data_IF_391260259597
#
_entry.id   IF_391260259597
#
_cell.length_a   1.000
_cell.length_b   1.000
_cell.length_c   1.000
_cell.angle_alpha   90.00
_cell.angle_beta   90.00
_cell.angle_gamma   90.00
#
_symmetry.space_group_name_H-M   'P 1'
#
loop_
_entity.id
_entity.type
_entity.pdbx_description
1 polymer ?
#
# COMPACT_ATOMS: atom_id res chain seq x y z
N UNK A 1 -5.57 12.55 -11.03
CA UNK A 1 -5.29 11.42 -10.42
C UNK A 1 -5.78 10.49 -11.61
N UNK A 2 -4.92 9.49 -12.27
CA UNK A 2 -5.17 8.82 -13.54
C UNK A 2 -6.45 7.31 -12.66
N UNK A 3 -7.56 7.71 -13.01
CA UNK A 3 -8.68 6.75 -12.77
C UNK A 3 -9.22 6.99 -11.50
N UNK A 4 -9.76 5.65 -10.96
CA UNK A 4 -10.15 5.87 -9.65
C UNK A 4 -9.60 4.78 -8.61
N UNK A 5 -9.85 4.56 -7.52
CA UNK A 5 -9.61 3.16 -6.78
C UNK A 5 -10.55 2.29 -6.91
N UNK A 6 -9.98 0.70 -6.59
CA UNK A 6 -10.82 -0.32 -7.09
C UNK A 6 -11.92 -0.11 -6.04
N UNK A 7 -13.27 -0.59 -6.83
CA UNK A 7 -14.75 -0.47 -5.81
C UNK A 7 -14.45 -1.38 -4.99
N UNK A 8 -15.26 -0.93 -3.96
CA UNK A 8 -16.22 -1.96 -2.30
C UNK A 8 -16.45 -2.93 -3.06
N UNK A 9 -16.59 -4.47 -3.24
CA UNK A 9 -17.22 -5.35 -3.66
C UNK A 9 -16.51 -5.90 -4.97
N UNK A 10 -15.51 -5.52 -5.55
CA UNK A 10 -14.90 -6.09 -6.52
C UNK A 10 -13.97 -6.64 -6.06
N UNK A 11 -13.42 -7.62 -7.04
CA UNK A 11 -12.11 -8.21 -7.11
C UNK A 11 -10.77 -7.20 -7.70
N UNK A 12 -9.74 -7.45 -7.20
CA UNK A 12 -8.28 -6.22 -6.91
C UNK A 12 -8.03 -6.55 -8.76
N UNK A 13 -7.92 -5.19 -9.12
CA UNK A 13 -7.16 -5.42 -10.87
C UNK A 13 -5.71 -6.09 -10.75
N UNK A 14 -5.28 -6.90 -11.56
CA UNK A 14 -3.89 -7.21 -11.82
C UNK A 14 -2.78 -6.27 -11.67
N UNK A 15 -1.82 -6.73 -10.63
CA UNK A 15 -0.96 -6.04 -10.18
C UNK A 15 0.25 -6.68 -10.14
N UNK A 16 1.55 -6.16 -10.56
CA UNK A 16 3.07 -6.24 -10.04
C UNK A 16 3.03 -5.48 -8.99
N UNK A 17 3.95 -5.68 -8.55
CA UNK A 17 4.91 -4.85 -7.50
C UNK A 17 6.67 -5.59 -7.20
N UNK A 18 7.08 -4.85 -7.02
CA UNK A 18 8.66 -5.14 -6.66
C UNK A 18 9.07 -4.94 -5.32
N UNK A 19 9.30 -6.26 -4.48
CA UNK A 19 9.77 -6.11 -3.07
C UNK A 19 11.37 -6.16 -2.74
N UNK A 20 11.82 -5.69 -1.55
CA UNK A 20 12.98 -5.35 -1.18
C UNK A 20 13.93 -6.08 -1.65
N UNK A 21 13.79 -7.26 -1.93
CA UNK A 21 14.30 -8.69 -2.59
C UNK A 21 14.47 -8.50 -3.60
N UNK A 22 14.10 -7.37 -4.92
CA UNK A 22 13.63 -7.43 -5.87
C UNK A 22 12.89 -8.20 -7.11
N UNK A 23 12.47 -9.27 -6.34
CA UNK A 23 10.78 -10.13 -6.54
C UNK A 23 9.75 -9.37 -6.57
N UNK A 24 8.83 -9.73 -7.90
CA UNK A 24 8.04 -9.47 -8.38
C UNK A 24 6.50 -9.99 -7.54
N UNK A 25 5.63 -9.54 -7.22
CA UNK A 25 4.57 -10.17 -6.28
C UNK A 25 3.49 -9.73 -6.79
N UNK A 26 2.36 -10.38 -7.16
CA UNK A 26 1.34 -10.56 -7.92
C UNK A 26 0.29 -10.99 -7.32
N UNK A 27 -1.46 -11.01 -7.71
CA UNK A 27 -2.50 -11.00 -7.10
C UNK A 27 -2.73 -12.47 -6.67
N UNK A 28 -1.58 -13.68 -7.37
CA UNK A 28 -1.28 -15.12 -6.86
C UNK A 28 -0.36 -15.24 -5.92
N UNK A 29 0.18 -14.38 -5.52
CA UNK A 29 1.16 -14.38 -4.06
C UNK A 29 0.30 -13.75 -3.31
N UNK A 30 -0.90 -13.53 -2.99
CA UNK A 30 -1.43 -12.95 -2.32
C UNK A 30 -3.07 -13.88 -2.16
N UNK A 31 -2.89 -14.93 -2.68
CA UNK A 31 -4.25 -15.64 -2.66
C UNK A 31 -4.28 -16.59 -1.13
N UNK A 32 -4.99 -16.39 -0.63
CA UNK A 32 -5.45 -16.75 0.28
C UNK A 32 -5.19 -16.62 1.67
N UNK A 33 -4.97 -14.70 1.61
CA UNK A 33 -4.07 -13.98 2.33
C UNK A 33 -5.08 -12.63 2.28
N UNK A 34 -5.39 -12.06 3.76
CA UNK A 34 -6.26 -10.92 3.91
C UNK A 34 -4.93 -9.63 3.66
N UNK A 35 -5.17 -8.52 2.37
CA UNK A 35 -4.08 -7.77 2.36
C UNK A 35 -4.55 -6.19 2.76
N UNK A 36 -3.74 -5.52 3.41
CA UNK A 36 -4.02 -3.76 3.62
C UNK A 36 -2.81 -3.25 2.66
N UNK A 37 -3.19 -2.73 1.57
CA UNK A 37 -2.30 -1.66 0.92
C UNK A 37 -2.10 -0.67 1.63
N UNK A 38 -1.04 -0.23 2.05
CA UNK A 38 -0.78 1.37 2.25
C UNK A 38 0.36 2.24 1.19
N UNK A 39 -0.77 2.95 0.59
CA UNK A 39 -0.38 3.33 -0.75
C UNK A 39 0.20 4.90 -0.55
N UNK A 40 1.30 5.11 -0.91
CA UNK A 40 1.77 6.84 -0.38
C UNK A 40 2.88 6.95 -1.28
N UNK A 41 2.67 8.77 -1.27
CA UNK A 41 3.84 8.99 -2.34
C UNK A 41 5.52 8.65 -2.19
N UNK A 42 6.03 8.84 -0.78
CA UNK A 42 6.99 8.79 -0.58
C UNK A 42 7.82 8.08 0.72
N UNK A 43 8.45 6.86 1.29
CA UNK A 43 8.64 6.42 2.25
C UNK A 43 9.51 7.33 3.12
N UNK A 44 10.50 8.55 2.59
CA UNK A 44 10.77 9.67 2.86
C UNK A 44 10.39 10.69 3.24
N UNK A 45 8.64 10.75 3.28
CA UNK A 45 8.09 12.09 3.72
C UNK A 45 7.77 11.64 5.18
N UNK A 46 7.15 12.58 5.84
CA UNK A 46 7.29 12.24 7.80
C UNK A 46 5.98 11.32 8.10
N UNK A 47 5.10 11.74 6.81
CA UNK A 47 3.69 11.15 6.82
C UNK A 47 3.56 9.70 6.48
N UNK A 48 4.37 9.36 5.73
CA UNK A 48 4.39 8.00 4.85
C UNK A 48 5.18 7.19 5.91
N UNK A 49 6.33 8.16 6.76
CA UNK A 49 7.14 6.77 7.83
C UNK A 49 6.07 6.63 8.75
N UNK A 50 6.06 7.99 9.35
CA UNK A 50 4.41 7.69 10.71
C UNK A 50 3.34 6.63 10.26
N UNK A 51 2.67 6.68 9.01
CA UNK A 51 1.94 5.61 8.51
C UNK A 51 2.32 3.82 8.62
N UNK A 52 4.07 3.88 8.18
CA UNK A 52 4.32 2.67 8.27
C UNK A 52 4.41 2.53 9.30
N UNK A 53 4.87 2.72 10.45
CA UNK A 53 5.26 2.36 11.81
C UNK A 53 4.13 2.30 12.23
N UNK A 54 2.87 2.86 12.12
CA UNK A 54 1.55 2.65 12.45
C UNK A 54 1.18 1.45 12.33
N UNK A 55 1.21 1.38 10.76
CA UNK A 55 0.81 -0.12 10.49
C UNK A 55 1.57 -1.64 10.57
N UNK A 56 3.04 -1.17 11.11
CA UNK A 56 3.56 -2.22 11.27
C UNK A 56 3.20 -2.73 12.90
N UNK A 57 2.89 -1.85 13.53
CA UNK A 57 2.28 -2.15 14.94
C UNK A 57 1.01 -3.06 15.30
N UNK A 58 0.20 -2.18 14.15
CA UNK A 58 -1.06 -2.96 13.45
C UNK A 58 -1.17 -4.29 13.31
N UNK A 59 -0.15 -4.38 12.21
CA UNK A 59 0.08 -5.92 11.87
C UNK A 59 -0.01 -6.66 12.81
N UNK A 60 1.28 -6.77 14.35
CA UNK A 60 1.09 -7.64 15.48
C UNK A 60 -0.25 -8.32 15.85
N UNK A 61 -1.14 -7.47 15.79
CA UNK A 61 -2.50 -8.11 16.03
C UNK A 61 -3.59 -8.79 15.17
N UNK A 62 -2.85 -8.86 14.09
CA UNK A 62 -3.42 -9.17 12.85
C UNK A 62 -3.79 -10.29 12.48
N UNK A 63 -4.51 -11.55 12.15
CA UNK A 63 -4.05 -12.76 11.44
C UNK A 63 -4.56 -13.16 10.36
N UNK A 64 -3.79 -14.33 9.69
CA UNK A 64 -3.77 -14.17 8.30
C UNK A 64 -3.67 -13.25 7.42
N UNK A 65 -3.00 -12.04 7.87
CA UNK A 65 -3.07 -10.51 7.29
C UNK A 65 -1.78 -10.25 6.38
N UNK A 66 -1.48 -9.77 5.29
CA UNK A 66 -0.40 -9.24 5.30
C UNK A 66 -0.30 -7.56 4.85
N UNK A 67 0.59 -6.72 5.26
CA UNK A 67 0.85 -4.97 5.30
C UNK A 67 1.80 -5.07 4.31
N UNK A 68 1.27 -3.92 2.81
CA UNK A 68 2.59 -3.78 2.21
C UNK A 68 1.91 -1.88 2.02
N UNK A 69 3.26 -1.63 2.33
CA UNK A 69 3.33 -0.71 1.91
C UNK A 69 4.52 -0.22 0.74
N UNK A 70 3.34 0.76 0.15
CA UNK A 70 3.56 0.60 -1.55
C UNK A 70 3.88 1.78 -1.98
N UNK A 71 4.86 2.42 -2.74
CA UNK A 71 5.73 3.52 -2.98
C UNK A 71 6.12 3.51 -4.47
N UNK A 72 6.24 4.30 -5.44
CA UNK A 72 7.44 4.60 -6.48
C UNK A 72 9.01 4.46 -6.11
N UNK A 73 8.93 5.08 -4.69
CA UNK A 73 10.65 4.04 -4.14
C UNK A 73 11.10 2.86 -5.06
N UNK A 74 12.39 3.40 -4.94
CA UNK A 74 13.02 1.61 -5.33
C UNK A 74 13.09 1.02 -4.24
N UNK A 75 12.98 -0.18 -4.27
CA UNK A 75 13.12 -1.36 -3.78
C UNK A 75 14.27 -1.18 -2.58
N UNK A 76 15.48 -0.74 -2.91
CA UNK A 76 16.66 -0.03 -1.84
C UNK A 76 16.32 0.89 -1.44
N UNK A 77 15.63 1.26 -1.51
CA UNK A 77 15.29 2.83 -0.68
C UNK A 77 14.20 2.43 1.16
N UNK A 78 13.00 1.45 0.27
CA UNK A 78 12.25 0.89 1.08
C UNK A 78 12.94 0.23 1.98
N UNK A 79 13.85 -0.76 1.57
CA UNK A 79 14.32 -2.09 2.37
C UNK A 79 15.27 -1.26 3.23
N UNK A 80 15.94 0.16 3.29
CA UNK A 80 17.27 0.37 3.92
C UNK A 80 16.18 1.17 5.22
N UNK A 81 14.91 1.80 4.65
CA UNK A 81 14.19 2.51 5.74
C UNK A 81 13.77 1.56 6.87
N UNK A 82 12.94 0.35 6.24
CA UNK A 82 12.70 -0.65 6.85
C UNK A 82 13.65 -1.38 8.02
N UNK A 83 14.80 -1.75 7.46
CA UNK A 83 16.33 -2.20 8.41
C UNK A 83 16.71 -1.54 9.04
N UNK A 84 16.66 0.08 9.14
CA UNK A 84 17.24 1.09 9.73
C UNK A 84 16.20 1.50 10.87
N UNK A 85 14.56 0.88 10.82
CA UNK A 85 13.81 1.24 11.43
C UNK A 85 13.51 0.12 12.38
N UNK A 86 13.69 -1.22 11.79
CA UNK A 86 14.07 -2.32 12.67
C UNK A 86 11.83 -2.60 12.43
N UNK A 87 11.53 -2.35 11.28
CA UNK A 87 9.77 -2.63 11.12
C UNK A 87 10.03 -4.32 10.26
N UNK A 88 9.50 -5.15 10.98
CA UNK A 88 9.55 -6.95 10.47
C UNK A 88 8.31 -7.02 10.82
N UNK A 89 7.31 -6.31 10.89
CA UNK A 89 5.54 -6.69 10.58
C UNK A 89 5.27 -5.81 9.13
N UNK A 90 5.43 -5.29 8.55
CA UNK A 90 5.08 -5.12 7.34
C UNK A 90 6.24 -4.72 6.13
N UNK A 91 5.70 -5.67 5.15
CA UNK A 91 6.33 -5.59 3.96
C UNK A 91 6.50 -4.18 3.05
N UNK A 92 7.32 -3.97 2.68
CA UNK A 92 7.76 -2.87 1.07
C UNK A 92 7.61 -3.29 0.05
N UNK A 93 6.79 -2.69 -0.90
CA UNK A 93 6.62 -2.65 -2.17
C UNK A 93 6.97 -2.13 -3.07
N UNK A 94 7.75 -1.70 -4.47
CA UNK A 94 7.38 -0.79 -5.08
C UNK A 94 7.14 -1.23 -6.61
N UNK A 95 5.85 0.12 -6.88
CA UNK A 95 5.66 0.29 -8.28
C UNK A 95 6.72 0.97 -9.49
N UNK A 96 7.81 0.91 -8.99
CA UNK A 96 8.43 1.34 -9.91
C UNK A 96 9.06 1.62 -11.58
N UNK A 97 8.57 -0.09 -11.80
CA UNK A 97 8.55 -0.58 -13.23
C UNK A 97 7.59 -1.74 -13.47
N UNK A 98 6.12 -1.12 -12.72
CA UNK A 98 4.90 -1.78 -13.15
C UNK A 98 4.06 -0.61 -12.98
N UNK A 99 2.47 -1.05 -14.10
CA UNK A 99 1.64 -0.36 -14.26
C UNK A 99 0.61 -0.40 -12.66
N UNK A 100 1.00 -0.69 -11.55
CA UNK A 100 0.43 -0.37 -10.25
C UNK A 100 -0.53 0.84 -9.81
N UNK A 101 -0.03 2.00 -10.12
CA UNK A 101 -0.34 3.37 -9.96
C UNK A 101 -1.59 3.43 -10.91
N UNK A 102 -1.56 3.33 -12.33
CA UNK A 102 -2.94 3.44 -13.69
C UNK A 102 -3.91 2.20 -12.62
N UNK A 103 -3.83 0.68 -12.66
CA UNK A 103 -4.38 0.23 -12.33
C UNK A 103 -5.14 0.15 -11.12
N UNK A 104 -4.69 0.83 -9.85
CA UNK A 104 -5.25 0.99 -8.89
C UNK A 104 -5.89 2.42 -8.40
N UNK A 105 -5.68 3.12 -9.86
CA UNK A 105 -6.18 4.88 -10.01
C UNK A 105 -5.44 5.54 -9.03
N UNK A 106 -4.01 5.54 -8.33
CA UNK A 106 -3.40 6.50 -6.83
C UNK A 106 -2.30 7.31 -8.23
N UNK A 107 -2.32 7.25 -9.37
CA UNK A 107 -0.89 8.06 -10.08
C UNK A 107 -1.48 9.27 -10.00
N UNK A 108 -0.55 10.28 -9.13
CA UNK A 108 -0.53 11.89 -9.04
C UNK A 108 -0.22 12.66 -10.96
N UNK A 109 -1.31 13.10 -11.44
CA UNK A 109 -0.62 13.54 -12.49
C UNK A 109 -0.91 14.90 -12.71
N UNK A 110 -0.73 15.90 -11.41
CA UNK A 110 -0.59 17.20 -11.24
C UNK A 110 -0.33 17.50 -10.25
N UNK A 111 0.23 18.77 -9.84
CA UNK A 111 1.04 19.39 -8.93
C UNK A 111 2.34 19.13 -8.48
N UNK A 112 3.00 19.65 -7.81
CA UNK A 112 4.51 19.44 -7.75
C UNK A 112 4.36 17.55 -7.53
N UNK A 113 3.56 17.20 -6.86
CA UNK A 113 3.55 15.37 -7.00
C UNK A 113 3.53 14.68 -7.87
N UNK A 114 3.56 15.35 -8.69
CA UNK A 114 3.03 14.58 -10.04
C UNK A 114 3.94 13.22 -10.36
N UNK A 115 3.59 12.45 -10.83
CA UNK A 115 4.19 11.19 -10.97
C UNK A 115 4.56 9.78 -9.98
N UNK A 116 4.45 10.62 -8.61
CA UNK A 116 4.55 9.65 -7.91
C UNK A 116 3.22 8.86 -7.13
N UNK A 117 2.71 8.18 -6.45
CA UNK A 117 1.32 7.50 -5.82
C UNK A 117 0.62 8.67 -4.39
N UNK A 118 -0.52 8.81 -4.83
CA UNK A 118 -1.31 9.47 -3.82
C UNK A 118 -1.44 8.57 -2.93
N UNK A 119 -1.91 9.34 -1.92
CA UNK A 119 -2.16 8.62 -0.27
C UNK A 119 -3.54 7.96 -0.02
N UNK A 120 -3.33 6.26 0.00
CA UNK A 120 -5.01 5.82 -0.10
C UNK A 120 -4.12 4.69 0.45
N UNK A 121 -5.62 3.63 0.90
CA UNK A 121 -5.29 2.51 2.19
C UNK A 121 -6.65 1.66 0.75
N UNK A 122 -6.10 0.52 0.67
CA UNK A 122 -6.99 -0.75 -0.09
C UNK A 122 -6.42 -1.94 0.77
N UNK A 123 -8.12 -2.27 1.23
CA UNK A 123 -7.86 -3.69 1.84
C UNK A 123 -8.82 -4.73 1.11
N UNK A 124 -8.53 -5.85 0.92
CA UNK A 124 -8.64 -7.19 0.21
C UNK A 124 -8.87 -8.40 1.54
N UNK A 125 -10.12 -9.17 1.30
CA UNK A 125 -9.88 -10.12 1.82
C UNK A 125 -9.19 -11.43 0.95
N UNK A 126 -9.31 -12.72 1.25
CA UNK A 126 -8.24 -13.92 1.25
C UNK A 126 -9.02 -14.56 -0.14
N UNK A 127 -10.00 -13.60 -0.93
CA UNK A 127 -10.53 -13.82 -2.20
C UNK A 127 -9.80 -12.63 -3.19
N UNK A 128 -8.96 -12.00 -2.85
CA UNK A 128 -8.83 -10.62 -3.62
C UNK A 128 -10.17 -10.06 -3.81
N UNK A 129 -11.40 -9.92 -2.82
CA UNK A 129 -12.34 -9.17 -3.04
C UNK A 129 -11.77 -7.60 -1.77
N UNK A 130 -12.42 -6.64 -2.78
CA UNK A 130 -12.00 -5.44 -2.06
C UNK A 130 -13.15 -5.11 -1.10
N UNK A 131 -12.65 -4.97 0.58
CA UNK A 131 -13.26 -4.84 1.67
C UNK A 131 -13.23 -3.14 2.09
N UNK A 132 -12.25 -2.76 1.56
CA UNK A 132 -12.20 -1.29 1.65
C UNK A 132 -11.56 -0.41 1.45
N UNK A 133 -11.81 1.16 1.07
CA UNK A 133 -10.83 1.80 0.19
C UNK A 133 -10.91 3.17 0.76
N UNK A 134 -10.33 3.94 1.16
CA UNK A 134 -9.84 5.10 1.31
C UNK A 134 -8.38 5.71 0.43
N UNK A 135 -9.18 7.25 0.14
CA UNK A 135 -8.49 8.16 -0.72
C UNK A 135 -7.70 9.20 0.47
N UNK A 136 -6.63 9.74 0.64
CA UNK A 136 -7.02 10.69 1.81
C UNK A 136 -6.28 11.62 0.77
N UNK A 137 -7.57 12.57 0.90
CA UNK A 137 -7.26 14.13 0.39
C UNK A 137 -6.58 15.26 0.60
N UNK A 138 -5.95 14.97 1.99
CA UNK A 138 -4.45 15.98 1.97
C UNK A 138 -3.23 15.70 2.70
N UNK A 139 -2.38 15.00 1.82
CA UNK A 139 -1.62 14.88 1.67
C UNK A 139 -0.38 14.53 2.48
N UNK A 140 -0.65 15.50 3.46
CA UNK A 140 -0.09 15.67 5.13
C UNK A 140 -0.72 14.40 6.09
N UNK A 141 -1.73 14.05 5.89
CA UNK A 141 -2.72 13.58 6.81
C UNK A 141 -3.05 12.04 6.78
N UNK A 142 -2.58 11.52 7.75
CA UNK A 142 -2.81 9.88 7.86
C UNK A 142 -4.20 9.54 7.48
N UNK A 143 -4.13 8.11 7.57
CA UNK A 143 -5.03 7.46 6.46
C UNK A 143 -5.92 7.13 8.20
N UNK A 144 -7.59 6.73 7.94
CA UNK A 144 -8.05 6.00 8.67
C UNK A 144 -8.03 4.25 9.36
N UNK A 145 -6.59 4.00 10.47
CA UNK A 145 -6.48 3.16 10.18
C UNK A 145 -7.55 1.93 11.10
N UNK A 146 -8.50 2.84 12.11
CA UNK A 146 -9.08 2.39 12.62
C UNK A 146 -10.42 1.58 11.26
N UNK A 147 -10.74 2.42 10.57
CA UNK A 147 -11.69 1.96 9.51
C UNK A 147 -11.31 0.43 8.68
N UNK A 148 -9.71 0.54 8.16
CA UNK A 148 -8.85 -0.40 7.79
C UNK A 148 -9.31 -1.69 8.86
N UNK A 149 -8.77 -1.69 9.64
CA UNK A 149 -8.92 -2.97 10.89
C UNK A 149 -10.19 -3.64 10.54
N UNK A 150 -11.04 -2.29 10.92
CA UNK A 150 -13.08 -2.76 10.84
C UNK A 150 -13.57 -3.55 9.67
N UNK A 151 -12.79 -3.15 8.72
CA UNK A 151 -12.93 -4.16 7.16
C UNK A 151 -12.73 -4.87 7.08
N UNK A 152 -11.79 -5.94 8.17
CA UNK A 152 -11.12 -7.08 8.16
C UNK A 152 -12.02 -8.01 9.15
N UNK A 153 -13.62 -7.33 9.85
CA UNK A 153 -13.79 -8.19 10.87
C UNK A 153 -15.67 -8.59 10.45
#
# INVERSE_FOLDING_TARGET
MSGKLPAKGKLLPKFSLTTSALQDITNKDLAGKRVIFNIFPSIDTPTCATSTRKFNEIAASLQNTEIYCVSADLPFAQGRFCGTEGLTNVKTASSFRSNFGAAFGVNLTTSVLKGVLARAVVVADEKGKVLHTELVSEIASEPNYDAAINSLR
#
